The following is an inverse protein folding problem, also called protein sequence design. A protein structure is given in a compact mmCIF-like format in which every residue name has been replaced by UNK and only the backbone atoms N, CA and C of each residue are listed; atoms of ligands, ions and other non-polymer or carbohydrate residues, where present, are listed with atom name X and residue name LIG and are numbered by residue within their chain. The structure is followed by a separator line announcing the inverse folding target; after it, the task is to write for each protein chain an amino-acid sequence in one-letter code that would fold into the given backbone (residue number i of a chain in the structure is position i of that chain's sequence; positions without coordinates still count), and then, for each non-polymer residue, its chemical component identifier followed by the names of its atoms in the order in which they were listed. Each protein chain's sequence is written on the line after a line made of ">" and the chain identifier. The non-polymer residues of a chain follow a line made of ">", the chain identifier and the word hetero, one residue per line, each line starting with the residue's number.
data_IF_007614845263
#
_entry.id   IF_007614845263
#
_cell.length_a   1.000
_cell.length_b   1.000
_cell.length_c   1.000
_cell.angle_alpha   90.00
_cell.angle_beta   90.00
_cell.angle_gamma   90.00
#
_symmetry.space_group_name_H-M   'P 1'
#
loop_
_entity.id
_entity.type
_entity.pdbx_description
1 polymer ?
#
# COMPACT_ATOMS: atom_id res chain seq x y z
N UNK A 1 -37.23 1.53 3.38
CA UNK A 1 -37.14 1.68 4.67
C UNK A 1 -36.05 2.35 5.40
N UNK A 2 -36.06 3.93 6.34
CA UNK A 2 -34.70 4.11 6.70
C UNK A 2 -34.02 3.93 8.11
N UNK A 3 -33.18 3.02 8.20
CA UNK A 3 -32.13 2.60 9.30
C UNK A 3 -31.40 3.37 9.95
N UNK A 4 -31.26 4.20 11.01
CA UNK A 4 -30.32 5.18 11.46
C UNK A 4 -29.21 4.32 12.70
N UNK A 5 -28.42 4.32 12.71
CA UNK A 5 -27.57 3.78 14.26
C UNK A 5 -26.41 5.00 14.44
N UNK A 6 -26.70 5.44 15.61
CA UNK A 6 -26.09 6.83 16.62
C UNK A 6 -25.19 5.79 17.61
N UNK A 7 -23.87 6.52 17.52
CA UNK A 7 -23.07 5.89 18.55
C UNK A 7 -22.12 7.52 19.34
N UNK A 8 -22.00 8.13 20.38
CA UNK A 8 -21.69 8.82 20.87
C UNK A 8 -20.84 8.51 22.11
N UNK A 9 -19.62 8.85 22.49
CA UNK A 9 -18.58 8.73 23.49
C UNK A 9 -18.27 10.15 24.03
N UNK A 10 -18.49 10.60 25.43
CA UNK A 10 -18.45 11.41 26.03
C UNK A 10 -17.60 11.45 27.15
N UNK A 11 -16.88 12.10 27.31
CA UNK A 11 -15.31 12.31 28.32
C UNK A 11 -15.63 13.55 29.39
N UNK A 12 -15.61 13.36 30.09
CA UNK A 12 -15.57 14.81 31.11
C UNK A 12 -16.67 16.02 31.27
N UNK A 13 -17.89 15.14 30.61
CA UNK A 13 -19.10 16.18 30.07
C UNK A 13 -18.80 17.17 28.39
N UNK A 14 -18.04 16.44 27.78
CA UNK A 14 -17.50 16.93 26.71
C UNK A 14 -17.34 15.49 25.56
N UNK A 15 -18.25 16.13 24.71
CA UNK A 15 -18.56 15.45 23.33
C UNK A 15 -16.89 15.52 22.75
N UNK A 16 -16.49 13.82 22.53
CA UNK A 16 -15.32 13.05 22.43
C UNK A 16 -15.03 12.30 20.80
N UNK A 17 -15.96 11.94 21.12
CA UNK A 17 -16.22 10.75 19.64
C UNK A 17 -17.55 10.61 18.97
N UNK A 18 -18.05 10.58 18.04
CA UNK A 18 -19.89 9.72 17.98
C UNK A 18 -19.21 9.09 16.05
N UNK A 19 -20.24 8.28 15.80
CA UNK A 19 -20.08 7.74 14.50
C UNK A 19 -21.47 7.34 14.19
N UNK A 20 -22.26 8.10 13.00
CA UNK A 20 -23.42 8.02 12.27
C UNK A 20 -23.60 7.30 11.34
N UNK A 21 -24.71 6.32 10.96
CA UNK A 21 -24.57 5.31 9.95
C UNK A 21 -25.69 5.12 9.69
N UNK A 22 -26.67 5.87 8.62
CA UNK A 22 -27.52 5.83 7.79
C UNK A 22 -27.95 4.86 6.55
N UNK A 23 -29.04 3.93 6.67
CA UNK A 23 -29.14 3.07 5.28
C UNK A 23 -30.46 3.37 4.89
N UNK A 24 -30.70 3.59 4.00
CA UNK A 24 -31.80 3.97 3.03
C UNK A 24 -32.16 2.35 2.29
N UNK A 25 -32.65 1.78 2.08
CA UNK A 25 -33.22 1.00 1.90
C UNK A 25 -34.58 0.85 0.58
N UNK A 26 -34.92 0.56 -0.90
CA UNK A 26 -35.89 0.06 -1.03
C UNK A 26 -36.81 -0.65 -0.34
N UNK A 27 -38.07 -1.29 -1.57
CA UNK A 27 -39.50 -1.62 -1.01
C UNK A 27 -39.04 -3.18 -0.94
N UNK A 28 -37.89 -3.70 -1.94
CA UNK A 28 -37.49 -4.75 -2.31
C UNK A 28 -36.32 -5.38 -0.62
N UNK A 29 -35.94 -4.33 0.12
CA UNK A 29 -34.66 -4.40 0.64
C UNK A 29 -33.24 -4.36 0.27
N UNK A 30 -33.45 -4.24 -0.96
CA UNK A 30 -31.98 -3.76 -1.40
C UNK A 30 -31.03 -2.17 -0.60
N UNK A 31 -30.17 -2.19 -0.62
CA UNK A 31 -29.80 -1.20 0.15
C UNK A 31 -29.55 -0.10 -1.37
N UNK A 32 -30.47 1.24 -0.82
CA UNK A 32 -29.88 2.45 -2.41
C UNK A 32 -28.92 3.15 -1.67
N UNK A 33 -28.70 3.63 -0.73
CA UNK A 33 -27.79 4.55 0.13
C UNK A 33 -27.23 4.10 1.58
N UNK A 34 -25.72 4.46 1.65
CA UNK A 34 -25.21 3.98 2.92
C UNK A 34 -24.55 5.68 3.01
N UNK A 35 -25.17 6.25 4.25
CA UNK A 35 -24.31 7.41 4.88
C UNK A 35 -23.64 6.49 6.17
N UNK A 36 -22.14 7.06 5.95
CA UNK A 36 -21.43 7.54 7.14
C UNK A 36 -20.85 8.59 7.69
N UNK A 37 -20.67 8.95 9.11
CA UNK A 37 -19.73 10.37 9.56
C UNK A 37 -19.22 10.06 10.54
N UNK A 38 -18.63 10.48 10.55
CA UNK A 38 -17.40 10.32 12.18
C UNK A 38 -17.17 11.40 12.29
N UNK A 39 -16.83 12.07 13.60
CA UNK A 39 -16.55 13.52 14.47
C UNK A 39 -15.75 13.36 15.55
N UNK A 40 -14.75 13.69 15.86
CA UNK A 40 -13.31 13.77 16.64
C UNK A 40 -13.28 14.80 17.01
N UNK A 41 -13.38 14.93 18.46
CA UNK A 41 -13.29 16.47 19.76
C UNK A 41 -14.62 17.13 19.27
N UNK A 42 -14.50 18.08 20.70
CA UNK A 42 -15.81 19.20 20.50
C UNK A 42 -15.65 20.38 19.59
N UNK A 43 -14.14 20.30 18.88
CA UNK A 43 -14.19 21.53 17.59
C UNK A 43 -13.98 20.72 16.60
N UNK A 44 -13.92 21.31 15.51
CA UNK A 44 -14.46 19.92 14.35
C UNK A 44 -13.47 19.88 13.74
N UNK A 45 -12.23 18.87 14.30
CA UNK A 45 -11.00 18.87 13.64
C UNK A 45 -11.24 17.54 12.59
N UNK A 46 -11.98 16.92 12.33
CA UNK A 46 -12.36 15.99 11.15
C UNK A 46 -13.57 15.28 11.00
N UNK A 47 -14.10 15.38 9.89
CA UNK A 47 -15.46 15.12 9.74
C UNK A 47 -15.54 14.16 8.13
N UNK A 48 -15.91 13.36 8.09
CA UNK A 48 -16.15 12.50 6.66
C UNK A 48 -17.56 11.84 6.26
N UNK A 49 -17.81 12.54 5.37
CA UNK A 49 -19.89 11.89 4.77
C UNK A 49 -18.60 11.09 3.19
N UNK A 50 -18.92 9.80 3.61
CA UNK A 50 -19.70 8.74 2.47
C UNK A 50 -20.70 8.60 1.84
N UNK A 51 -20.78 9.01 1.08
CA UNK A 51 -22.56 8.74 0.09
C UNK A 51 -22.57 7.67 -0.49
N UNK A 52 -23.13 6.38 -0.53
CA UNK A 52 -22.88 5.19 -2.06
C UNK A 52 -24.62 5.73 -2.30
N UNK A 53 -24.44 5.27 -3.67
CA UNK A 53 -25.86 5.27 -4.25
C UNK A 53 -25.94 4.10 -5.30
N UNK A 54 -26.98 2.90 -4.91
CA UNK A 54 -27.00 2.03 -5.49
C UNK A 54 -28.35 2.00 -6.63
N UNK A 55 -27.92 0.95 -7.88
CA UNK A 55 -29.35 0.54 -8.65
C UNK A 55 -29.48 -0.37 -8.14
N UNK A 56 -31.46 -0.84 -8.79
CA UNK A 56 -31.80 -2.17 -8.71
C UNK A 56 -31.70 -3.28 -8.46
N UNK A 57 -29.92 -3.42 -9.28
CA UNK A 57 -29.68 -4.69 -9.48
C UNK A 57 -28.29 -4.56 -8.20
N UNK A 58 -28.20 -4.07 -7.43
CA UNK A 58 -27.13 -3.36 -6.20
C UNK A 58 -25.72 -3.13 -6.92
N UNK A 59 -25.84 -2.62 -7.93
CA UNK A 59 -24.42 -1.90 -8.38
C UNK A 59 -24.65 -0.58 -8.10
N UNK A 60 -23.15 0.00 -7.82
CA UNK A 60 -22.85 1.50 -7.52
C UNK A 60 -22.91 2.65 -8.68
N UNK A 61 -23.79 3.31 -8.52
CA UNK A 61 -24.26 4.20 -9.43
C UNK A 61 -23.20 5.36 -9.03
N UNK A 62 -23.18 5.76 -8.01
CA UNK A 62 -22.85 7.25 -7.44
C UNK A 62 -22.05 6.96 -5.88
N UNK A 63 -20.61 7.40 -5.69
CA UNK A 63 -20.15 7.36 -4.74
C UNK A 63 -19.50 9.08 -3.82
N UNK A 64 -19.89 9.08 -2.93
CA UNK A 64 -18.96 10.56 -3.00
C UNK A 64 -18.63 10.83 -1.53
N UNK A 65 -17.18 11.21 -1.19
CA UNK A 65 -16.66 11.33 -0.01
C UNK A 65 -16.10 12.93 -0.10
N UNK A 66 -16.55 12.80 1.47
CA UNK A 66 -16.09 14.32 1.43
C UNK A 66 -15.39 14.90 3.02
N UNK A 67 -14.46 15.43 3.01
CA UNK A 67 -13.53 15.78 4.25
C UNK A 67 -13.91 17.03 4.62
N UNK A 68 -14.13 17.10 5.87
CA UNK A 68 -13.66 18.81 6.35
C UNK A 68 -12.65 18.81 7.61
N UNK A 69 -11.94 19.71 7.47
CA UNK A 69 -10.71 19.73 8.50
C UNK A 69 -10.80 21.15 8.96
N UNK A 70 -10.81 21.84 10.42
CA UNK A 70 -11.30 22.85 10.62
C UNK A 70 -12.72 23.72 10.23
N UNK A 71 -13.25 22.80 9.92
CA UNK A 71 -14.52 23.34 9.08
C UNK A 71 -14.61 24.27 8.10
N UNK A 72 -13.38 23.66 7.79
CA UNK A 72 -13.41 23.54 5.70
C UNK A 72 -13.32 22.81 4.66
N UNK A 73 -13.82 22.78 3.68
CA UNK A 73 -13.48 21.86 2.76
C UNK A 73 -12.31 21.24 2.37
N UNK A 74 -11.60 20.01 2.80
CA UNK A 74 -10.10 19.65 2.36
C UNK A 74 -10.18 19.05 1.48
N UNK A 75 -11.41 18.20 1.40
CA UNK A 75 -11.19 16.94 -0.12
C UNK A 75 -12.24 16.72 -0.41
N UNK A 76 -13.12 16.82 -1.59
CA UNK A 76 -14.22 16.26 -2.13
C UNK A 76 -13.73 15.26 -3.67
N UNK A 77 -14.80 14.34 -3.17
CA UNK A 77 -14.46 13.02 -4.58
C UNK A 77 -15.56 12.38 -4.98
N UNK A 78 -16.29 12.95 -6.12
CA UNK A 78 -17.29 12.64 -6.63
C UNK A 78 -17.00 11.42 -7.74
N UNK A 79 -17.50 10.42 -7.82
CA UNK A 79 -17.47 9.21 -8.65
C UNK A 79 -19.17 9.31 -9.10
N UNK A 80 -19.19 9.14 -10.23
CA UNK A 80 -20.52 8.81 -11.09
C UNK A 80 -20.72 7.91 -12.12
N UNK A 81 -21.24 6.67 -12.33
CA UNK A 81 -21.17 5.23 -12.98
C UNK A 81 -22.80 5.65 -13.61
N UNK A 82 -22.55 5.92 -14.66
CA UNK A 82 -23.90 5.58 -15.47
C UNK A 82 -24.01 4.33 -16.24
N UNK A 83 -25.34 3.06 -15.93
CA UNK A 83 -25.62 2.14 -16.19
C UNK A 83 -27.02 2.29 -17.60
N UNK A 84 -26.64 1.55 -18.78
CA UNK A 84 -27.60 1.19 -19.70
C UNK A 84 -28.03 -0.65 -19.51
N UNK A 85 -28.82 -0.87 -19.76
CA UNK A 85 -29.76 -2.22 -19.48
C UNK A 85 -28.61 -3.46 -20.38
N UNK A 86 -27.74 -2.55 -20.95
CA UNK A 86 -26.34 -3.45 -21.09
C UNK A 86 -25.15 -3.45 -20.42
N UNK A 87 -25.14 -3.40 -19.14
CA UNK A 87 -23.56 -3.02 -19.05
C UNK A 87 -22.21 -2.19 -19.50
N UNK A 88 -22.91 -1.49 -20.25
CA UNK A 88 -22.05 -0.20 -20.56
C UNK A 88 -21.52 0.39 -19.06
N UNK A 89 -20.08 0.80 -18.30
CA UNK A 89 -20.05 1.69 -17.42
C UNK A 89 -19.55 2.81 -18.03
N UNK A 90 -20.18 3.79 -17.80
CA UNK A 90 -19.15 5.37 -18.12
C UNK A 90 -19.23 5.60 -16.70
N UNK A 91 -18.17 5.90 -15.83
CA UNK A 91 -17.52 6.48 -14.94
C UNK A 91 -17.02 8.35 -14.85
N UNK A 92 -17.66 9.23 -14.20
CA UNK A 92 -16.87 10.33 -13.99
C UNK A 92 -16.21 10.11 -12.54
N UNK A 93 -15.31 10.79 -12.57
CA UNK A 93 -14.58 10.75 -11.49
C UNK A 93 -14.05 12.76 -11.37
N UNK A 94 -14.45 12.92 -10.61
CA UNK A 94 -14.31 14.41 -10.03
C UNK A 94 -13.71 14.64 -8.75
N UNK A 95 -12.73 15.74 -8.14
CA UNK A 95 -11.36 15.70 -7.15
C UNK A 95 -11.78 17.03 -6.81
N UNK A 96 -12.08 17.42 -5.78
CA UNK A 96 -11.80 19.10 -5.20
C UNK A 96 -10.98 19.07 -4.15
N UNK A 97 -9.70 20.13 -3.78
CA UNK A 97 -9.05 20.51 -2.73
C UNK A 97 -9.30 21.34 -2.53
N UNK A 98 -9.92 22.07 -0.82
CA UNK A 98 -10.06 23.08 -0.72
C UNK A 98 -10.93 24.25 -1.48
N UNK A 99 -12.36 23.01 -2.03
CA UNK A 99 -13.37 24.05 -2.47
C UNK A 99 -12.63 24.38 -4.00
N UNK A 100 -11.61 24.51 -4.68
CA UNK A 100 -10.67 24.17 -5.58
C UNK A 100 -11.23 23.08 -6.68
N UNK A 101 -11.23 23.21 -7.82
CA UNK A 101 -11.00 22.13 -8.48
C UNK A 101 -9.50 21.65 -9.53
N UNK A 102 -9.53 20.22 -8.66
CA UNK A 102 -8.22 20.06 -8.88
C UNK A 102 -7.94 19.15 -10.07
N UNK A 103 -9.07 18.61 -10.46
CA UNK A 103 -9.09 17.03 -11.60
C UNK A 103 -10.31 16.73 -11.93
N UNK A 104 -10.61 16.56 -13.40
CA UNK A 104 -11.68 15.21 -13.37
C UNK A 104 -10.84 14.17 -14.68
N UNK A 105 -11.49 12.92 -14.25
CA UNK A 105 -11.43 11.87 -15.02
C UNK A 105 -12.94 10.83 -15.82
N UNK A 106 -13.21 11.10 -17.17
CA UNK A 106 -13.73 10.25 -17.66
C UNK A 106 -13.74 8.67 -18.26
N UNK A 107 -13.84 7.82 -17.44
CA UNK A 107 -13.57 6.30 -18.06
C UNK A 107 -14.72 5.91 -18.76
N UNK A 108 -14.46 5.09 -19.95
CA UNK A 108 -15.69 3.97 -20.49
C UNK A 108 -14.75 2.63 -20.60
N UNK A 109 -15.41 1.76 -19.90
CA UNK A 109 -14.52 0.59 -20.04
C UNK A 109 -15.80 -0.36 -20.81
N UNK A 110 -15.33 -1.62 -22.05
CA UNK A 110 -15.08 -2.32 -23.41
C UNK A 110 -16.60 -3.38 -22.49
N UNK A 111 -17.33 -3.08 -23.90
CA UNK A 111 -18.22 -4.19 -24.13
C UNK A 111 -17.77 -5.84 -24.61
N UNK A 112 -18.15 -6.97 -24.11
CA UNK A 112 -17.82 -8.41 -24.28
C UNK A 112 -18.81 -8.36 -25.18
N UNK A 113 -18.85 -9.02 -26.47
CA UNK A 113 -19.68 -9.17 -27.48
C UNK A 113 -19.55 -10.88 -27.62
N UNK A 114 -20.41 -11.75 -27.41
CA UNK A 114 -20.07 -13.07 -27.22
C UNK A 114 -19.84 -13.57 -28.88
N UNK A 115 -18.86 -14.27 -29.12
CA UNK A 115 -18.25 -15.11 -30.00
C UNK A 115 -16.90 -14.15 -31.08
N UNK A 116 -16.13 -14.14 -30.45
CA UNK A 116 -14.93 -13.99 -30.88
C UNK A 116 -14.69 -13.71 -32.24
N UNK A 117 -14.99 -12.16 -32.71
CA UNK A 117 -14.14 -11.44 -34.31
C UNK A 117 -14.66 -9.57 -33.66
N UNK A 118 -13.39 -9.44 -33.90
CA UNK A 118 -13.62 -7.64 -33.71
C UNK A 118 -13.61 -7.20 -34.65
N UNK A 119 -14.50 -6.29 -35.24
CA UNK A 119 -14.25 -5.21 -36.72
C UNK A 119 -15.01 -3.76 -36.53
N UNK A 120 -14.95 -2.36 -36.22
CA UNK A 120 -15.80 -1.44 -36.71
C UNK A 120 -14.95 -0.09 -37.23
N UNK A 121 -15.62 0.26 -37.86
CA UNK A 121 -17.16 0.69 -38.01
C UNK A 121 -18.03 0.87 -39.72
N UNK A 122 -19.12 0.88 -39.73
CA UNK A 122 -20.23 1.54 -40.08
C UNK A 122 -21.00 2.72 -39.99
N UNK A 123 -21.58 3.20 -41.13
CA UNK A 123 -22.20 4.53 -41.13
C UNK A 123 -23.85 5.05 -41.06
N UNK A 124 -23.82 5.68 -41.01
CA UNK A 124 -25.51 6.77 -40.44
C UNK A 124 -26.98 5.54 -40.68
N UNK A 125 -26.61 4.78 -42.01
CA UNK A 125 -27.99 3.88 -41.97
C UNK A 125 -27.70 2.28 -41.83
N UNK A 126 -26.82 2.08 -41.14
CA UNK A 126 -26.94 0.34 -40.85
C UNK A 126 -26.61 -0.72 -41.91
N UNK A 127 -25.71 -0.23 -43.30
CA UNK A 127 -25.99 -1.26 -43.62
C UNK A 127 -23.95 -1.93 -44.10
N UNK A 128 -23.79 -2.94 -44.05
CA UNK A 128 -22.55 -3.32 -44.21
C UNK A 128 -21.95 -3.40 -46.35
N UNK A 129 -20.51 -2.50 -46.10
CA UNK A 129 -19.99 -2.51 -47.08
C UNK A 129 -18.83 -3.24 -47.19
N UNK A 130 -18.33 -4.08 -47.39
CA UNK A 130 -16.69 -4.32 -47.99
C UNK A 130 -16.56 -3.22 -48.60
N UNK A 131 -15.23 -2.81 -49.29
CA UNK A 131 -14.35 -2.83 -49.71
C UNK A 131 -12.61 -2.14 -49.47
N UNK A 132 -11.58 -3.20 -48.94
CA UNK A 132 -10.22 -2.25 -49.41
C UNK A 132 -9.22 -1.15 -48.46
N UNK A 133 -8.29 -2.34 -48.39
CA UNK A 133 -7.49 -2.09 -47.34
C UNK A 133 -6.08 -0.62 -47.59
N UNK A 134 -5.63 -0.34 -47.00
CA UNK A 134 -4.42 0.48 -47.13
C UNK A 134 -3.85 1.01 -47.81
N UNK A 135 -3.91 2.55 -47.98
CA UNK A 135 -2.99 3.74 -48.19
C UNK A 135 -3.17 4.68 -47.36
N UNK A 136 -1.73 5.23 -47.61
CA UNK A 136 -1.52 6.45 -46.83
C UNK A 136 -1.36 7.56 -48.53
N UNK A 137 -1.91 9.22 -48.26
CA UNK A 137 -1.82 9.83 -48.76
C UNK A 137 -0.80 10.05 -50.61
N UNK A 138 0.09 8.79 -50.35
CA UNK A 138 1.14 8.22 -51.27
C UNK A 138 1.27 7.33 -51.41
N UNK A 139 0.53 5.88 -51.19
CA UNK A 139 0.54 4.86 -51.41
C UNK A 139 1.30 3.69 -51.97
N UNK A 140 1.94 3.84 -50.71
CA UNK A 140 3.32 2.64 -50.57
C UNK A 140 3.17 2.02 -49.65
N UNK A 141 3.27 0.41 -50.30
CA UNK A 141 2.99 -0.94 -49.50
C UNK A 141 4.57 -1.34 -48.30
N UNK A 142 3.39 -1.54 -47.30
CA UNK A 142 4.42 -1.70 -46.03
C UNK A 142 5.05 -3.34 -45.94
N UNK A 143 5.04 -3.76 -47.70
CA UNK A 143 5.62 -4.77 -47.43
C UNK A 143 7.08 -4.59 -48.15
N UNK A 144 7.88 -4.51 -46.92
CA UNK A 144 9.37 -4.39 -47.23
C UNK A 144 10.31 -3.86 -46.23
N UNK A 145 10.36 -3.32 -45.18
CA UNK A 145 11.94 -3.17 -44.46
C UNK A 145 11.96 -3.86 -43.18
N UNK A 146 11.02 -4.36 -42.86
CA UNK A 146 11.19 -5.41 -41.10
C UNK A 146 10.44 -6.90 -41.64
N UNK A 147 11.31 -7.85 -42.22
CA UNK A 147 10.23 -9.06 -42.27
C UNK A 147 9.83 -9.64 -40.70
N UNK A 148 8.69 -9.72 -40.72
CA UNK A 148 7.82 -10.44 -39.25
C UNK A 148 6.76 -10.38 -40.28
N UNK A 149 5.41 -10.96 -39.05
CA UNK A 149 3.86 -11.42 -39.68
C UNK A 149 3.13 -10.38 -39.64
N UNK A 150 2.04 -10.47 -40.39
CA UNK A 150 1.22 -9.48 -40.50
C UNK A 150 -0.18 -9.37 -39.41
N UNK A 151 0.34 -9.97 -38.16
CA UNK A 151 -0.10 -10.09 -36.87
C UNK A 151 -0.13 -8.59 -35.94
N UNK A 152 -1.27 -7.64 -35.81
CA UNK A 152 -1.23 -6.52 -34.68
C UNK A 152 -0.49 -7.40 -33.42
N UNK A 153 0.72 -6.87 -32.96
CA UNK A 153 0.96 -7.14 -31.45
C UNK A 153 -0.73 -6.83 -30.75
N UNK A 154 -0.34 -6.57 -29.26
CA UNK A 154 -1.16 -6.25 -28.26
C UNK A 154 -0.88 -4.73 -28.13
N UNK A 155 -0.04 -4.18 -28.74
CA UNK A 155 0.14 -2.98 -28.57
C UNK A 155 0.27 -2.16 -29.81
N UNK A 156 -0.20 -2.51 -30.87
CA UNK A 156 -0.98 -2.19 -32.09
C UNK A 156 0.71 -1.24 -33.01
N UNK A 157 1.15 -1.83 -33.04
CA UNK A 157 2.69 -1.37 -33.63
C UNK A 157 3.19 -2.79 -34.25
N UNK A 158 3.30 -2.48 -36.15
CA UNK A 158 4.04 -4.20 -36.89
C UNK A 158 5.49 -3.68 -36.65
N UNK A 159 6.21 -4.91 -36.32
CA UNK A 159 7.05 -4.92 -35.92
C UNK A 159 8.37 -5.10 -35.37
N UNK A 160 7.97 -4.77 -34.05
CA UNK A 160 8.71 -4.77 -32.83
C UNK A 160 9.16 -5.76 -31.99
N UNK A 161 10.17 -5.97 -31.01
CA UNK A 161 10.73 -7.15 -30.37
C UNK A 161 9.57 -6.74 -28.96
N UNK A 162 9.29 -8.06 -28.41
CA UNK A 162 8.27 -8.33 -27.54
C UNK A 162 8.45 -7.57 -25.79
N UNK A 163 9.67 -7.01 -26.04
CA UNK A 163 10.41 -6.80 -24.84
C UNK A 163 10.28 -4.97 -24.06
N UNK A 164 9.82 -4.43 -25.28
CA UNK A 164 9.73 -2.94 -24.88
C UNK A 164 8.38 -2.25 -25.17
N UNK A 165 7.90 -2.19 -25.19
CA UNK A 165 5.88 -1.81 -25.06
C UNK A 165 5.58 -1.35 -24.35
N UNK A 166 6.81 -0.20 -23.00
CA UNK A 166 5.94 0.64 -22.40
C UNK A 166 4.38 1.67 -22.90
N UNK A 167 3.50 1.73 -22.16
CA UNK A 167 1.99 2.47 -22.84
C UNK A 167 2.21 3.56 -22.51
N UNK A 168 3.65 4.24 -22.24
CA UNK A 168 3.55 5.42 -21.40
C UNK A 168 4.63 6.13 -22.51
N UNK A 169 4.57 7.27 -22.60
CA UNK A 169 5.81 8.76 -23.22
C UNK A 169 6.86 8.24 -22.70
N UNK A 170 7.97 8.81 -23.72
CA UNK A 170 9.48 9.04 -23.57
C UNK A 170 9.06 9.87 -21.63
N UNK A 171 10.08 9.55 -20.78
CA UNK A 171 10.15 10.28 -19.54
C UNK A 171 8.55 9.89 -18.63
N UNK A 172 8.23 8.49 -18.82
CA UNK A 172 7.20 8.11 -18.00
C UNK A 172 7.35 6.38 -17.55
N UNK A 173 7.29 6.18 -16.44
CA UNK A 173 7.57 4.56 -16.37
C UNK A 173 5.95 4.23 -15.83
N UNK A 174 5.87 2.74 -16.67
CA UNK A 174 4.34 1.97 -16.08
C UNK A 174 4.56 1.26 -15.07
N UNK A 175 4.03 1.68 -14.43
CA UNK A 175 3.40 0.84 -12.85
C UNK A 175 2.34 0.34 -12.62
N UNK A 176 1.63 -0.90 -12.96
CA UNK A 176 0.41 -1.73 -12.75
C UNK A 176 -0.71 -0.87 -13.81
N UNK A 177 -0.24 -1.23 -14.33
CA UNK A 177 -0.76 -0.19 -16.28
C UNK A 177 -1.23 1.40 -15.85
N UNK A 178 -0.20 2.35 -15.13
CA UNK A 178 -0.32 3.38 -15.09
C UNK A 178 0.86 4.12 -15.26
N UNK A 179 0.77 5.21 -15.93
CA UNK A 179 2.13 6.23 -16.59
C UNK A 179 2.49 7.10 -15.35
N UNK A 180 3.43 7.19 -15.22
CA UNK A 180 4.19 8.01 -13.97
C UNK A 180 5.38 8.84 -14.73
N UNK A 181 5.20 10.12 -14.56
CA UNK A 181 6.27 10.74 -14.17
C UNK A 181 8.29 10.71 -13.78
N UNK A 182 8.43 10.05 -14.41
CA UNK A 182 10.12 10.03 -13.79
C UNK A 182 10.21 11.17 -12.53
N UNK A 183 10.39 12.42 -13.71
CA UNK A 183 11.25 13.41 -13.01
C UNK A 183 10.03 14.42 -11.82
N UNK A 184 8.87 13.95 -12.00
CA UNK A 184 7.98 14.12 -11.00
C UNK A 184 7.57 13.64 -10.01
N UNK A 185 7.28 12.56 -10.18
CA UNK A 185 6.52 12.14 -9.42
C UNK A 185 7.33 11.64 -7.73
N UNK A 186 6.83 11.86 -6.74
CA UNK A 186 7.17 11.93 -5.59
C UNK A 186 6.86 11.19 -4.37
N UNK A 187 5.65 10.52 -5.06
CA UNK A 187 4.26 10.00 -4.10
C UNK A 187 4.05 9.26 -4.49
N UNK A 188 3.37 7.89 -4.57
CA UNK A 188 2.67 6.83 -4.96
C UNK A 188 1.88 6.48 -3.31
N UNK A 189 0.73 6.08 -3.52
CA UNK A 189 -0.21 5.77 -3.00
C UNK A 189 -1.51 4.65 -3.19
N UNK A 190 -1.42 3.50 -2.94
CA UNK A 190 -2.12 2.65 -3.40
C UNK A 190 -2.50 1.69 -2.12
N UNK A 191 -2.46 1.90 -1.07
CA UNK A 191 -3.24 1.66 -0.02
C UNK A 191 -4.69 0.93 -0.32
N UNK A 192 -5.33 0.27 0.01
CA UNK A 192 -6.68 -1.08 -0.27
C UNK A 192 -6.75 -0.39 -1.70
N UNK A 193 -6.02 -0.46 -2.60
CA UNK A 193 -6.61 -0.70 -4.11
C UNK A 193 -6.79 -1.23 -4.94
N UNK A 194 -6.78 -2.70 -4.36
CA UNK A 194 -6.72 -3.92 -5.05
C UNK A 194 -5.86 -4.23 -6.22
N UNK A 195 -4.45 -3.61 -5.91
CA UNK A 195 -3.57 -4.03 -6.50
C UNK A 195 -2.80 -5.40 -6.99
N UNK A 196 -2.60 -6.06 -8.04
CA UNK A 196 -2.43 -7.21 -7.77
C UNK A 196 -0.97 -7.44 -8.98
N UNK A 197 -0.66 -8.90 -8.30
CA UNK A 197 0.72 -8.96 -9.68
C UNK A 197 1.80 -8.65 -8.63
N UNK A 198 3.46 -8.85 -9.24
CA UNK A 198 4.87 -8.33 -8.62
C UNK A 198 4.98 -6.81 -8.63
N UNK A 199 5.64 -6.53 -7.93
CA UNK A 199 6.33 -4.95 -7.59
C UNK A 199 7.35 -4.91 -8.93
N UNK A 200 6.54 -4.35 -9.80
CA UNK A 200 7.54 -4.09 -11.57
C UNK A 200 8.83 -3.48 -10.79
N UNK A 201 9.90 -4.38 -11.41
CA UNK A 201 11.02 -3.63 -10.97
C UNK A 201 11.44 -2.23 -11.76
N UNK A 202 10.92 -1.56 -12.68
CA UNK A 202 10.76 -0.38 -13.30
C UNK A 202 10.33 0.67 -12.23
N UNK A 203 9.53 0.09 -10.82
CA UNK A 203 9.65 1.26 -9.33
C UNK A 203 11.05 2.35 -9.37
N UNK A 204 12.03 1.32 -9.75
CA UNK A 204 13.31 1.64 -9.51
C UNK A 204 14.07 2.87 -10.17
N UNK A 205 12.86 3.60 -11.43
CA UNK A 205 13.35 4.31 -11.95
C UNK A 205 12.36 5.65 -11.82
N UNK A 206 12.07 5.90 -10.44
CA UNK A 206 11.39 6.89 -10.27
C UNK A 206 12.47 7.83 -9.04
N UNK A 207 13.46 8.29 -9.76
CA UNK A 207 14.40 8.82 -8.37
C UNK A 207 14.01 9.64 -7.60
N UNK A 208 12.82 10.96 -7.55
CA UNK A 208 12.40 11.06 -6.79
C UNK A 208 11.22 11.07 -5.84
N UNK A 209 11.17 9.51 -5.88
CA UNK A 209 10.29 8.69 -4.87
C UNK A 209 10.35 8.96 -3.65
N UNK A 210 9.74 9.86 -2.54
CA UNK A 210 9.88 10.01 -1.22
C UNK A 210 8.80 9.18 -0.65
N UNK A 211 7.79 8.60 -1.23
CA UNK A 211 6.68 8.05 -0.21
C UNK A 211 6.04 6.98 -0.99
N UNK A 212 6.15 5.48 -1.03
CA UNK A 212 5.64 4.29 -1.69
C UNK A 212 4.33 3.78 -0.76
N UNK A 213 3.65 3.56 -0.72
CA UNK A 213 2.51 3.31 0.24
C UNK A 213 1.53 2.14 -0.68
N UNK A 214 2.03 0.94 -0.05
CA UNK A 214 1.65 -0.17 -1.12
C UNK A 214 0.50 -1.32 0.37
N UNK A 215 0.48 -0.79 0.83
CA UNK A 215 -0.13 -1.63 1.98
C UNK A 215 -1.83 -1.79 2.06
N UNK A 216 -2.33 -2.96 2.19
CA UNK A 216 -3.77 -3.98 2.18
C UNK A 216 -3.64 -4.19 0.72
N UNK A 217 -2.97 -4.66 -0.01
CA UNK A 217 -3.03 -5.01 -1.16
C UNK A 217 -2.86 -6.84 -1.48
N UNK A 218 -3.29 -7.09 -2.79
CA UNK A 218 -3.13 -8.64 -2.91
C UNK A 218 -1.58 -8.54 -4.16
N UNK A 219 -1.01 -7.67 -3.76
CA UNK A 219 1.12 -7.84 -4.34
C UNK A 219 1.43 -9.59 -3.70
N UNK A 220 2.07 -9.97 -4.65
CA UNK A 220 2.76 -10.98 -4.99
C UNK A 220 4.23 -11.46 -5.36
N UNK A 221 4.96 -12.16 -5.74
CA UNK A 221 6.54 -11.89 -5.77
C UNK A 221 7.28 -11.60 -5.03
N UNK A 222 8.67 -11.42 -4.92
CA UNK A 222 9.36 -10.80 -4.43
C UNK A 222 9.53 -8.88 -4.57
N UNK A 223 10.41 -8.53 -3.33
CA UNK A 223 11.04 -6.78 -3.49
C UNK A 223 11.95 -7.20 -4.60
N UNK A 224 11.42 -5.93 -6.01
CA UNK A 224 13.11 -6.27 -6.43
C UNK A 224 13.88 -5.60 -6.04
N UNK A 225 15.37 -5.97 -6.28
CA UNK A 225 16.59 -5.49 -5.67
C UNK A 225 16.18 -3.63 -6.52
N UNK A 226 16.07 -3.15 -7.36
CA UNK A 226 16.08 -2.24 -8.25
C UNK A 226 15.17 -0.89 -7.16
N UNK A 227 14.17 -1.42 -6.29
CA UNK A 227 14.18 -0.75 -4.91
C UNK A 227 14.77 0.16 -4.64
N UNK A 228 16.42 -0.49 -4.21
CA UNK A 228 17.21 0.06 -4.14
C UNK A 228 18.29 1.07 -4.38
N UNK A 229 17.32 1.68 -5.57
CA UNK A 229 17.74 2.84 -6.45
C UNK A 229 16.95 4.04 -5.99
N UNK A 230 15.75 4.05 -5.14
CA UNK A 230 14.99 4.96 -4.84
C UNK A 230 15.71 5.64 -3.50
N UNK A 231 16.78 6.18 -3.77
CA UNK A 231 17.62 7.19 -2.45
C UNK A 231 17.03 8.38 -1.58
N UNK A 232 16.15 8.56 -2.41
CA UNK A 232 14.95 9.49 -1.78
C UNK A 232 13.72 8.75 -1.08
N UNK A 233 14.08 8.17 -0.79
CA UNK A 233 12.79 7.40 -0.47
C UNK A 233 12.60 7.52 1.37
N UNK A 234 11.57 8.15 1.89
CA UNK A 234 11.69 8.60 3.61
C UNK A 234 10.43 7.19 3.96
N UNK A 235 9.54 7.08 3.75
CA UNK A 235 8.36 5.88 3.95
C UNK A 235 8.54 4.80 2.81
N UNK A 236 8.46 3.53 3.04
CA UNK A 236 7.71 2.19 2.80
C UNK A 236 7.05 1.57 3.36
N UNK A 237 5.85 1.68 2.67
CA UNK A 237 4.91 0.52 3.71
C UNK A 237 4.40 -0.54 2.12
N UNK A 238 4.65 -1.66 2.66
CA UNK A 238 4.18 -2.74 1.65
C UNK A 238 3.33 -4.01 3.06
N UNK A 239 2.72 -3.16 4.07
CA UNK A 239 2.16 -4.03 4.69
C UNK A 239 1.10 -4.80 4.44
N UNK A 240 0.65 -6.13 4.96
CA UNK A 240 -0.74 -6.84 4.76
C UNK A 240 -0.55 -6.93 2.85
N UNK A 241 0.04 -8.15 2.56
CA UNK A 241 0.51 -8.63 0.80
C UNK A 241 0.42 -9.83 1.21
N UNK A 242 0.60 -10.53 -0.43
CA UNK A 242 1.40 -11.44 -0.64
C UNK A 242 2.81 -11.75 -1.05
N UNK A 243 3.54 -11.19 -0.49
CA UNK A 243 4.77 -11.00 -1.19
C UNK A 243 6.00 -11.91 -0.16
N UNK A 244 6.14 -12.51 -0.88
CA UNK A 244 7.09 -13.77 -0.61
C UNK A 244 8.90 -13.56 -1.48
N UNK A 245 9.84 -14.57 -0.98
CA UNK A 245 11.26 -14.81 -1.52
C UNK A 245 11.64 -13.97 -0.42
N UNK A 246 13.17 -13.48 -0.40
CA UNK A 246 14.35 -12.79 0.58
C UNK A 246 13.91 -11.13 0.61
N UNK A 247 14.30 -10.55 1.78
CA UNK A 247 14.43 -9.25 1.55
C UNK A 247 15.44 -9.20 1.30
N UNK A 248 15.48 -7.82 0.05
CA UNK A 248 17.18 -7.98 -0.79
C UNK A 248 17.77 -7.11 0.10
N UNK A 249 19.32 -7.32 -0.31
CA UNK A 249 20.05 -6.89 0.82
C UNK A 249 19.89 -4.79 0.43
N UNK A 250 19.80 -4.92 -1.03
CA UNK A 250 19.49 -3.30 -1.46
C UNK A 250 18.57 -2.67 -1.16
N UNK A 251 18.00 -3.03 -0.05
CA UNK A 251 16.96 -2.39 0.83
C UNK A 251 17.85 -1.04 2.00
N UNK A 252 18.86 -1.81 2.20
CA UNK A 252 20.33 -0.85 2.81
C UNK A 252 20.87 0.47 1.98
N UNK A 253 20.35 0.37 0.53
CA UNK A 253 20.59 1.73 0.03
C UNK A 253 19.72 2.56 0.50
N UNK A 254 18.44 2.66 0.84
CA UNK A 254 17.58 3.54 1.55
C UNK A 254 17.45 4.48 2.44
N UNK A 255 19.25 5.10 2.72
CA UNK A 255 19.97 5.87 3.38
C UNK A 255 18.48 7.23 3.78
N UNK A 256 17.90 7.47 3.37
CA UNK A 256 16.81 8.64 3.69
C UNK A 256 15.69 7.46 4.34
N UNK A 257 15.30 6.44 4.32
CA UNK A 257 14.17 6.01 5.20
C UNK A 257 14.22 5.90 6.39
N UNK A 258 12.74 6.31 6.66
CA UNK A 258 12.81 6.70 8.24
C UNK A 258 11.39 6.01 8.81
N UNK A 259 10.51 5.13 7.78
CA UNK A 259 9.72 4.31 7.99
C UNK A 259 9.81 3.05 7.11
N UNK A 260 10.05 1.88 7.55
CA UNK A 260 9.75 0.67 7.01
C UNK A 260 8.77 -0.64 7.41
N UNK A 261 7.82 -1.03 6.97
CA UNK A 261 6.84 -1.76 7.32
C UNK A 261 6.75 -3.13 5.79
N UNK A 262 7.07 -4.13 6.56
CA UNK A 262 7.26 -5.26 5.42
C UNK A 262 6.55 -6.82 6.19
N UNK A 263 6.04 -5.92 7.73
CA UNK A 263 4.87 -7.09 7.86
C UNK A 263 3.58 -7.80 7.51
N UNK A 264 3.22 -9.05 7.74
CA UNK A 264 2.07 -9.38 7.37
C UNK A 264 2.22 -9.72 5.61
N UNK A 265 3.17 -10.54 5.47
CA UNK A 265 3.59 -10.80 3.93
C UNK A 265 4.39 -12.47 4.57
N UNK A 266 4.75 -13.33 3.37
CA UNK A 266 5.27 -14.41 3.40
C UNK A 266 6.79 -14.45 3.22
N UNK A 267 7.46 -13.45 3.58
CA UNK A 267 9.30 -13.17 3.38
C UNK A 267 9.36 -14.53 3.90
N UNK A 268 10.87 -14.59 3.59
CA UNK A 268 11.71 -15.78 4.43
C UNK A 268 13.23 -15.53 4.26
N UNK A 269 13.50 -16.35 4.67
CA UNK A 269 15.60 -16.24 4.47
C UNK A 269 15.51 -15.18 5.55
N UNK A 270 17.01 -14.69 5.78
CA UNK A 270 17.65 -14.18 7.01
C UNK A 270 17.13 -12.43 7.10
N UNK A 271 17.37 -11.92 7.96
CA UNK A 271 17.16 -10.43 8.07
C UNK A 271 18.29 -9.85 7.34
N UNK A 272 18.82 -9.23 6.39
CA UNK A 272 20.13 -8.24 5.62
C UNK A 272 20.41 -7.65 6.64
N UNK A 273 22.06 -8.24 6.76
CA UNK A 273 23.00 -6.96 7.44
C UNK A 273 22.75 -5.27 7.42
N UNK A 274 22.24 -5.34 5.96
CA UNK A 274 22.26 -4.14 5.31
C UNK A 274 21.46 -3.37 5.65
N UNK A 275 20.44 -3.63 6.57
CA UNK A 275 19.14 -2.99 7.46
C UNK A 275 19.84 -1.87 8.28
N UNK A 276 21.03 -2.47 8.70
CA UNK A 276 21.46 -1.41 9.73
C UNK A 276 22.21 -0.20 9.05
N UNK A 277 22.29 -0.20 7.70
CA UNK A 277 22.72 1.28 7.39
C UNK A 277 21.46 2.12 7.28
N UNK A 278 20.05 1.75 7.23
CA UNK A 278 19.12 2.47 7.28
C UNK A 278 19.05 3.68 8.45
N UNK A 279 20.07 4.19 8.85
CA UNK A 279 20.31 5.28 10.06
C UNK A 279 19.30 6.60 10.60
N UNK A 280 18.67 6.48 9.73
CA UNK A 280 17.27 7.41 9.92
C UNK A 280 15.83 6.57 10.39
N UNK A 281 15.89 5.42 10.26
CA UNK A 281 15.15 4.16 10.39
C UNK A 281 14.25 5.10 11.94
N UNK A 282 13.31 4.99 12.16
CA UNK A 282 12.80 5.30 13.32
C UNK A 282 11.28 4.55 13.61
N UNK A 283 11.08 3.58 12.48
CA UNK A 283 10.11 2.25 12.89
C UNK A 283 10.54 1.14 11.83
N UNK A 284 10.70 0.45 12.12
CA UNK A 284 10.87 -1.33 11.74
C UNK A 284 10.07 -2.12 12.32
N UNK A 285 9.22 -2.13 11.22
CA UNK A 285 7.78 -3.50 11.59
C UNK A 285 8.00 -4.84 10.14
N UNK A 286 8.58 -5.96 10.47
CA UNK A 286 9.25 -7.41 10.13
C UNK A 286 7.90 -8.53 10.55
N UNK A 287 6.99 -8.08 11.27
CA UNK A 287 6.21 -9.09 12.10
C UNK A 287 5.34 -9.90 11.04
N UNK A 288 5.28 -10.91 11.77
CA UNK A 288 3.94 -12.18 10.98
C UNK A 288 4.65 -12.19 9.60
N UNK A 289 5.99 -12.72 8.95
CA UNK A 289 6.18 -13.55 8.49
C UNK A 289 7.12 -15.00 8.40
N UNK A 290 7.63 -15.21 7.25
CA UNK A 290 8.41 -16.74 7.54
C UNK A 290 10.09 -16.47 7.59
N UNK A 291 10.18 -15.36 8.46
CA UNK A 291 11.77 -15.13 8.24
C UNK A 291 12.50 -15.69 9.16
N UNK A 292 14.09 -15.77 9.04
CA UNK A 292 14.77 -17.08 9.63
C UNK A 292 16.08 -16.31 10.26
N UNK A 293 17.03 -17.43 10.46
CA UNK A 293 18.44 -16.58 10.84
C UNK A 293 17.97 -16.32 12.46
N UNK A 294 19.28 -15.21 12.52
CA UNK A 294 19.63 -14.46 13.88
C UNK A 294 19.16 -13.10 13.25
N UNK A 295 18.64 -12.46 14.33
CA UNK A 295 18.40 -11.04 14.38
C UNK A 295 20.10 -10.08 14.14
N UNK A 296 20.74 -9.40 13.11
CA UNK A 296 21.98 -8.99 12.86
C UNK A 296 22.37 -7.98 14.19
N UNK A 297 23.56 -8.22 14.08
CA UNK A 297 23.90 -7.14 14.91
C UNK A 297 24.03 -5.69 14.60
N UNK A 298 24.44 -5.57 13.29
CA UNK A 298 24.20 -4.60 12.30
C UNK A 298 22.62 -3.77 13.05
N UNK A 299 21.66 -4.30 13.74
CA UNK A 299 19.88 -3.52 14.00
C UNK A 299 20.62 -2.38 15.17
N UNK A 300 21.94 -2.56 15.75
CA UNK A 300 22.34 -2.05 16.22
C UNK A 300 22.48 -0.28 15.68
N UNK A 301 22.95 -0.44 14.75
CA UNK A 301 23.50 0.79 14.43
C UNK A 301 21.94 2.07 14.15
N UNK A 302 20.94 1.31 14.09
CA UNK A 302 19.54 1.92 14.05
C UNK A 302 19.32 3.11 14.80
N UNK A 303 20.35 3.70 15.58
CA UNK A 303 20.16 4.78 16.71
C UNK A 303 18.84 5.76 16.69
N UNK A 304 18.04 5.88 15.61
CA UNK A 304 16.90 6.88 16.19
C UNK A 304 15.55 5.62 15.75
N UNK A 305 15.51 4.35 16.19
CA UNK A 305 14.67 3.51 16.07
C UNK A 305 13.81 3.45 17.45
N UNK A 306 12.29 3.69 17.12
CA UNK A 306 11.69 4.50 18.41
C UNK A 306 10.67 3.28 18.17
N UNK A 307 10.71 2.28 17.62
CA UNK A 307 9.54 1.21 16.99
C UNK A 307 9.87 -0.11 15.93
N UNK A 308 10.50 -1.27 16.96
CA UNK A 308 11.03 -2.79 16.31
C UNK A 308 10.13 -3.60 16.63
N UNK A 309 9.53 -4.34 15.69
CA UNK A 309 8.35 -5.40 15.55
C UNK A 309 9.02 -6.77 14.83
N UNK A 310 9.84 -7.77 15.65
CA UNK A 310 9.66 -8.25 14.37
C UNK A 310 9.25 -9.93 14.78
N UNK A 311 8.13 -10.07 15.40
CA UNK A 311 7.26 -10.95 16.45
C UNK A 311 6.92 -11.59 15.56
N UNK A 312 6.32 -12.96 15.58
CA UNK A 312 5.42 -13.76 15.12
C UNK A 312 6.39 -14.15 13.39
N UNK A 313 7.74 -14.70 13.77
CA UNK A 313 8.61 -15.11 13.02
C UNK A 313 9.48 -16.49 12.97
N UNK A 314 10.14 -17.02 12.28
CA UNK A 314 11.21 -18.12 12.73
C UNK A 314 12.08 -18.05 13.20
N UNK A 315 12.58 -16.64 13.94
CA UNK A 315 13.94 -16.42 13.75
C UNK A 315 14.54 -16.88 15.27
N UNK A 316 16.12 -17.31 15.41
CA UNK A 316 16.76 -18.06 16.03
C UNK A 316 17.89 -17.58 16.77
N UNK A 317 18.90 -17.77 17.29
CA UNK A 317 20.20 -17.15 17.42
C UNK A 317 19.69 -16.43 19.36
N UNK A 318 20.70 -15.48 19.71
CA UNK A 318 20.50 -14.60 20.63
C UNK A 318 19.65 -13.10 20.37
N UNK A 319 19.25 -12.34 20.84
CA UNK A 319 19.53 -11.24 21.01
C UNK A 319 20.81 -9.90 21.15
N UNK A 320 20.59 -9.65 19.72
CA UNK A 320 22.47 -9.42 19.99
C UNK A 320 22.34 -8.29 21.15
N UNK A 321 23.33 -8.18 21.77
CA UNK A 321 24.25 -7.15 22.62
C UNK A 321 24.05 -5.46 22.57
N UNK A 322 24.04 -5.27 20.87
CA UNK A 322 24.20 -4.02 20.12
C UNK A 322 22.88 -3.39 20.27
N UNK A 323 21.84 -4.28 20.66
CA UNK A 323 20.56 -3.92 20.99
C UNK A 323 20.20 -2.72 21.71
N UNK A 324 21.38 -2.47 22.77
CA UNK A 324 21.17 -1.38 23.62
C UNK A 324 21.77 -0.23 23.57
N UNK A 325 22.18 -0.38 21.97
CA UNK A 325 22.69 1.37 21.77
C UNK A 325 21.26 1.98 20.92
N UNK A 326 20.30 1.29 20.83
CA UNK A 326 18.70 1.99 20.55
C UNK A 326 18.07 3.06 21.65
N UNK A 327 18.90 3.95 21.98
CA UNK A 327 18.45 4.76 22.77
C UNK A 327 17.20 5.54 22.64
N UNK A 328 16.55 5.55 21.61
CA UNK A 328 15.06 6.02 21.82
C UNK A 328 14.03 5.00 21.29
N UNK A 329 14.25 3.96 21.90
CA UNK A 329 13.51 2.79 21.38
C UNK A 329 12.25 2.49 22.33
N UNK A 330 10.85 2.88 21.84
CA UNK A 330 9.83 2.88 22.97
C UNK A 330 9.23 1.07 22.65
N UNK A 331 9.42 0.74 21.75
CA UNK A 331 8.64 -0.08 21.68
C UNK A 331 9.94 -1.45 20.93
N UNK A 332 10.04 -2.74 21.69
CA UNK A 332 10.55 -3.99 21.65
C UNK A 332 9.78 -5.13 21.30
N UNK A 333 9.05 -5.63 19.78
CA UNK A 333 8.59 -6.54 20.07
C UNK A 333 8.89 -8.03 19.30
N UNK A 334 9.31 -9.04 20.19
CA UNK A 334 10.20 -9.77 19.66
C UNK A 334 9.84 -11.85 19.60
N UNK A 335 8.26 -11.66 20.42
CA UNK A 335 7.54 -12.55 20.99
C UNK A 335 7.20 -13.66 19.49
N UNK A 336 7.18 -14.58 19.95
CA UNK A 336 6.55 -15.81 18.97
C UNK A 336 7.63 -16.41 17.89
N UNK A 337 8.99 -16.21 18.31
CA UNK A 337 10.33 -16.80 17.54
C UNK A 337 10.46 -17.89 18.32
N UNK A 338 11.88 -18.17 18.06
CA UNK A 338 12.75 -19.31 18.27
C UNK A 338 14.20 -18.86 19.17
N UNK A 339 14.13 -17.23 19.76
CA UNK A 339 15.33 -16.78 19.98
C UNK A 339 15.30 -17.25 21.05
N UNK A 340 16.99 -17.30 21.54
CA UNK A 340 17.80 -18.27 22.72
C UNK A 340 18.36 -17.68 23.09
N UNK A 341 19.13 -17.97 24.40
CA UNK A 341 20.02 -17.56 25.31
C UNK A 341 19.79 -16.72 26.14
N UNK A 342 20.47 -15.39 26.95
CA UNK A 342 20.13 -14.61 28.16
C UNK A 342 19.41 -13.64 27.34
N UNK A 343 18.62 -13.06 28.18
CA UNK A 343 18.28 -11.59 27.36
C UNK A 343 19.63 -10.83 28.29
N UNK A 344 19.63 -9.55 26.99
CA UNK A 344 21.23 -8.81 26.95
C UNK A 344 21.09 -7.94 28.21
N UNK A 345 22.01 -7.75 29.01
CA UNK A 345 21.98 -6.64 30.33
C UNK A 345 21.68 -5.29 29.66
N UNK A 346 22.36 -4.82 28.43
CA UNK A 346 22.51 -3.85 27.47
C UNK A 346 20.59 -3.47 27.23
N UNK A 347 19.49 -3.97 27.32
CA UNK A 347 18.53 -3.43 27.44
C UNK A 347 18.29 -2.62 28.11
N UNK A 348 18.84 -2.82 29.81
CA UNK A 348 19.00 -1.96 31.02
C UNK A 348 18.78 -0.38 30.56
N UNK A 349 20.04 -0.27 29.34
CA UNK A 349 20.23 0.97 28.83
C UNK A 349 19.02 1.87 27.61
N UNK A 350 18.30 1.48 27.59
CA UNK A 350 16.87 1.87 27.04
C UNK A 350 15.67 2.45 27.76
N UNK A 351 16.14 3.39 28.07
CA UNK A 351 15.44 4.08 28.79
C UNK A 351 14.55 4.91 28.60
N UNK A 352 14.09 4.85 27.28
CA UNK A 352 12.91 5.44 26.98
C UNK A 352 11.82 4.01 26.66
N UNK A 353 12.08 2.63 27.03
CA UNK A 353 11.34 1.36 26.47
C UNK A 353 10.11 1.80 27.18
N UNK A 354 9.02 1.15 26.76
CA UNK A 354 7.73 1.70 27.50
C UNK A 354 6.74 0.02 26.92
N UNK A 355 7.40 -0.82 26.42
CA UNK A 355 6.76 -1.77 25.77
C UNK A 355 7.86 -2.90 24.90
N UNK A 356 7.96 -3.89 26.28
CA UNK A 356 9.15 -5.03 25.82
C UNK A 356 8.48 -6.24 25.61
N UNK A 357 8.12 -7.21 24.58
CA UNK A 357 7.90 -8.82 24.94
C UNK A 357 8.79 -9.16 24.16
N UNK A 358 9.07 -10.23 24.63
CA UNK A 358 9.64 -11.23 24.22
C UNK A 358 8.94 -13.00 24.32
N UNK A 359 7.90 -12.83 24.56
CA UNK A 359 6.99 -13.99 25.43
C UNK A 359 7.26 -14.90 23.63
N UNK A 360 6.90 -16.31 24.38
CA UNK A 360 7.29 -17.64 23.32
C UNK A 360 8.65 -17.65 22.39
N UNK A 361 9.27 -17.69 23.11
CA UNK A 361 10.68 -18.22 22.77
C UNK A 361 11.51 -19.09 23.10
N UNK A 362 12.80 -19.52 23.10
CA UNK A 362 13.69 -20.52 23.95
C UNK A 362 14.57 -19.68 24.84
N UNK A 363 14.12 -18.21 24.77
CA UNK A 363 15.34 -17.15 26.26
C UNK A 363 15.19 -18.07 27.74
N UNK A 364 16.70 -18.09 27.88
CA UNK A 364 16.89 -18.81 29.24
C UNK A 364 17.87 -18.26 30.18
N UNK A 365 17.93 -18.45 31.29
CA UNK A 365 19.26 -18.15 32.11
C UNK A 365 18.39 -16.81 32.80
N UNK A 366 19.12 -16.21 33.51
CA UNK A 366 18.28 -14.84 34.63
C UNK A 366 17.61 -13.48 33.82
N UNK A 367 16.40 -13.19 34.41
CA UNK A 367 16.03 -11.48 34.01
C UNK A 367 17.01 -10.80 34.75
N UNK A 368 17.86 -9.93 33.71
CA UNK A 368 19.44 -8.98 34.09
C UNK A 368 18.04 -7.84 34.89
N UNK A 369 18.68 -7.54 36.52
CA UNK A 369 18.66 -6.42 37.04
C UNK A 369 18.97 -5.40 36.23
N UNK A 370 19.25 -5.00 35.45
CA UNK A 370 19.34 -3.71 34.81
C UNK A 370 18.52 -3.37 33.73
N UNK A 371 17.73 -4.41 34.06
CA UNK A 371 15.96 -4.11 33.48
C UNK A 371 15.53 -3.05 34.09
N UNK A 372 15.70 -3.15 35.73
CA UNK A 372 14.90 -2.18 36.50
C UNK A 372 15.48 -0.60 36.18
N UNK A 373 16.20 -0.61 35.51
CA UNK A 373 16.62 0.77 35.35
C UNK A 373 16.01 1.61 34.02
N UNK A 374 15.01 0.73 33.52
CA UNK A 374 14.05 0.86 32.63
C UNK A 374 12.73 1.91 32.94
N UNK A 375 12.79 1.54 34.49
CA UNK A 375 11.74 2.50 35.60
C UNK A 375 12.26 3.53 35.58
N UNK A 376 10.71 4.67 35.46
CA UNK A 376 9.15 4.44 35.15
C UNK A 376 8.39 3.99 34.12
N UNK A 377 9.20 4.01 32.54
CA UNK A 377 9.34 4.01 31.35
C UNK A 377 8.38 3.04 31.20
N UNK A 378 9.21 1.95 31.54
CA UNK A 378 8.22 0.25 31.11
C UNK A 378 6.76 0.06 31.53
N UNK A 379 6.00 -0.35 30.96
CA UNK A 379 4.45 -0.59 31.27
C UNK A 379 4.12 -1.70 30.40
N UNK A 380 4.77 -2.26 29.95
CA UNK A 380 4.52 -3.18 29.21
C UNK A 380 5.41 -4.24 28.76
N UNK A 381 5.72 -5.48 30.37
CA UNK A 381 6.53 -6.12 29.81
C UNK A 381 6.01 -7.67 29.93
N UNK A 382 6.51 -8.40 29.08
CA UNK A 382 6.07 -9.69 28.62
C UNK A 382 6.99 -10.91 28.12
N UNK A 383 7.72 -11.80 29.17
CA UNK A 383 8.45 -12.30 29.21
C UNK A 383 7.93 -13.89 29.62
N UNK A 384 6.69 -13.80 29.26
CA UNK A 384 5.99 -15.30 29.70
C UNK A 384 6.10 -16.20 28.46
N UNK A 385 6.82 -17.84 28.60
CA UNK A 385 6.60 -19.00 27.55
C UNK A 385 8.28 -18.72 27.15
N UNK A 386 8.99 -18.94 27.77
CA UNK A 386 10.43 -18.98 27.85
C UNK A 386 11.10 -19.75 28.99
N UNK A 387 12.45 -20.22 29.20
CA UNK A 387 12.98 -20.56 30.45
C UNK A 387 13.75 -19.98 31.52
N UNK A 388 13.28 -18.93 31.72
CA UNK A 388 13.61 -17.44 32.47
C UNK A 388 13.33 -17.73 33.96
#
# INVERSE_FOLDING_TARGET
>A
NLIEYLWQQWENSEWVNGLRFIFTYDANNNLIEYLWQQWENSEWVNSFIETSIYDENNNLIEYLFQQWENSEWVNDLKITSTYDGNNKIESLIQNWENTEWVISFRSTNYIYCEQGTVCYPYDSFGNCIATGDNLDENGLDCAGKCGGSTVLDECGVCGGDNSTCTNCDEGYVELWNECYSIEETTMIWFQASGITGEIPPEIGNLPNLVYLELSFNELTGGIPPEIGNLTNLVYLDLFYNELTGEIPPEIGNLTSLTYLSLSDNDFKGDIPSEIGNLTNLTSLSLNSNQLTGAIPYEIGNLVNLSWLAISNNQLTGEIPQSIGNLINLGGMLLSNNQLSGEIPSEIGQLVNLWRLWLSHNELSGQVPENLCNIYPNIEWLRISNNYL
#
